data_IF_014480790458
#
_entry.id   IF_014480790458
#
_cell.length_a   1.000
_cell.length_b   1.000
_cell.length_c   1.000
_cell.angle_alpha   90.00
_cell.angle_beta   90.00
_cell.angle_gamma   90.00
#
_symmetry.space_group_name_H-M   'P 1'
#
loop_
_entity.id
_entity.type
_entity.pdbx_description
1 polymer ?
#
# COMPACT_ATOMS: atom_id res chain seq x y z
N UNK A 1 28.62 0.54 -9.39
CA UNK A 1 27.61 1.19 -9.96
C UNK A 1 26.56 0.82 -8.44
N UNK A 2 25.96 -0.05 -8.18
CA UNK A 2 25.37 -0.14 -7.11
C UNK A 2 25.44 0.41 -5.65
N UNK A 3 27.06 0.42 -5.39
CA UNK A 3 27.44 1.55 -4.19
C UNK A 3 27.38 3.03 -4.40
N UNK A 4 27.31 3.26 -5.58
CA UNK A 4 27.33 4.72 -6.39
C UNK A 4 26.07 5.20 -6.28
N UNK A 5 25.06 4.46 -6.27
CA UNK A 5 23.63 4.35 -6.48
C UNK A 5 23.28 4.83 -4.87
N UNK A 6 23.61 4.06 -4.34
CA UNK A 6 23.51 3.91 -2.44
C UNK A 6 24.17 5.02 -2.13
N UNK A 7 25.09 5.70 -2.62
CA UNK A 7 25.73 7.21 -1.70
C UNK A 7 25.26 8.05 -2.26
N UNK A 8 24.53 8.53 -3.15
CA UNK A 8 24.28 9.49 -4.17
C UNK A 8 22.60 9.41 -2.84
N UNK A 9 21.63 8.27 -2.96
CA UNK A 9 20.40 8.12 -2.31
C UNK A 9 20.49 8.54 -1.12
N UNK A 10 21.86 8.03 -0.50
CA UNK A 10 22.55 8.54 0.94
C UNK A 10 22.42 10.25 1.37
N UNK A 11 23.03 10.44 0.39
CA UNK A 11 23.43 12.07 0.21
C UNK A 11 21.97 13.12 0.13
N UNK A 12 20.94 12.34 -0.92
CA UNK A 12 19.84 13.10 -1.54
C UNK A 12 18.61 12.97 0.12
N UNK A 13 19.22 11.81 0.69
CA UNK A 13 18.46 11.31 1.95
C UNK A 13 19.15 12.42 3.26
N UNK A 14 20.25 12.58 3.63
CA UNK A 14 20.54 13.92 4.60
C UNK A 14 20.36 14.80 3.88
N UNK A 15 20.67 15.28 3.27
CA UNK A 15 20.79 16.61 2.30
C UNK A 15 19.28 16.83 1.75
N UNK A 16 18.19 17.10 2.38
CA UNK A 16 16.39 17.28 1.66
C UNK A 16 16.84 18.03 0.62
N UNK A 17 18.06 18.74 0.22
CA UNK A 17 17.57 20.12 -1.22
C UNK A 17 17.98 19.24 -2.48
N UNK A 18 18.53 18.41 -2.42
CA UNK A 18 18.97 17.82 -3.69
C UNK A 18 18.02 17.23 -4.85
N UNK A 19 16.93 18.80 -5.16
CA UNK A 19 15.87 18.68 -5.83
C UNK A 19 16.11 17.51 -7.29
N UNK A 20 17.25 17.20 -7.82
CA UNK A 20 17.41 16.83 -8.78
C UNK A 20 16.96 15.44 -8.82
N UNK A 21 17.56 14.47 -7.82
CA UNK A 21 17.41 13.18 -7.93
C UNK A 21 15.52 13.27 -7.63
N UNK A 22 14.34 13.95 -7.23
CA UNK A 22 13.27 14.12 -7.73
C UNK A 22 12.51 13.48 -8.86
N UNK A 23 13.28 13.97 -9.96
CA UNK A 23 13.06 14.16 -11.29
C UNK A 23 12.83 12.24 -11.81
N UNK A 24 13.89 11.89 -11.53
CA UNK A 24 14.53 10.72 -12.26
C UNK A 24 12.94 9.44 -11.31
N UNK A 25 12.68 9.88 -10.24
CA UNK A 25 11.60 8.97 -9.70
C UNK A 25 10.57 9.23 -10.69
N UNK A 26 9.76 10.48 -11.00
CA UNK A 26 8.94 10.91 -11.42
C UNK A 26 8.38 10.45 -12.88
N UNK A 27 9.82 10.14 -13.45
CA UNK A 27 9.83 9.66 -14.62
C UNK A 27 9.82 8.41 -14.99
N UNK A 28 10.12 7.77 -13.85
CA UNK A 28 10.17 6.23 -14.17
C UNK A 28 8.79 5.63 -13.41
N UNK A 29 7.85 6.63 -12.91
CA UNK A 29 6.78 6.10 -12.59
C UNK A 29 6.06 5.43 -13.81
N UNK A 30 5.44 4.77 -13.61
CA UNK A 30 4.61 3.47 -14.86
C UNK A 30 3.01 4.17 -14.68
N UNK A 31 2.50 3.98 -15.88
CA UNK A 31 0.94 4.11 -15.48
C UNK A 31 1.03 2.76 -15.65
N UNK A 32 -0.65 1.78 -15.16
CA UNK A 32 -0.99 0.50 -15.35
C UNK A 32 -1.58 0.88 -16.89
N UNK A 33 -1.27 0.31 -17.87
CA UNK A 33 -2.30 0.03 -18.95
C UNK A 33 -3.08 -1.39 -19.34
N UNK A 34 -4.33 -1.56 -19.72
CA UNK A 34 -5.34 -1.99 -19.67
C UNK A 34 -6.25 -1.76 -20.95
N UNK A 35 -6.38 -2.94 -21.29
CA UNK A 35 -7.50 -3.14 -22.42
C UNK A 35 -8.93 -2.51 -21.86
N UNK A 36 -10.08 -2.14 -22.64
CA UNK A 36 -11.54 -1.87 -22.24
C UNK A 36 -11.39 -0.93 -21.05
N UNK A 37 -10.85 0.04 -20.93
CA UNK A 37 -11.08 0.90 -19.74
C UNK A 37 -12.75 1.83 -19.81
N UNK A 38 -13.34 1.28 -18.63
CA UNK A 38 -14.40 1.90 -18.17
C UNK A 38 -14.19 3.95 -18.16
N UNK A 39 -15.48 4.40 -18.61
CA UNK A 39 -15.20 5.99 -18.44
C UNK A 39 -14.48 6.25 -17.37
N UNK A 40 -13.59 7.36 -17.47
CA UNK A 40 -12.54 7.89 -16.71
C UNK A 40 -13.43 8.33 -15.85
N UNK A 41 -13.25 8.14 -14.13
CA UNK A 41 -13.87 9.07 -13.03
C UNK A 41 -13.02 9.77 -12.66
N UNK A 42 -11.86 10.37 -13.28
CA UNK A 42 -11.26 11.50 -13.46
C UNK A 42 -10.39 11.57 -11.78
N UNK A 43 -10.01 10.80 -11.48
CA UNK A 43 -9.44 10.23 -10.19
C UNK A 43 -7.85 9.46 -10.42
N UNK A 44 -6.54 10.19 -9.87
CA UNK A 44 -5.63 9.16 -10.02
C UNK A 44 -5.15 9.04 -8.98
N UNK A 45 -4.57 7.67 -9.04
CA UNK A 45 -4.00 6.65 -7.78
C UNK A 45 -2.90 6.65 -7.59
N UNK A 46 -1.97 6.83 -6.74
CA UNK A 46 -0.32 6.50 -6.54
C UNK A 46 -0.41 4.78 -5.80
N UNK A 47 0.18 3.73 -6.02
CA UNK A 47 0.42 2.32 -5.94
C UNK A 47 1.71 2.55 -5.50
N UNK A 48 1.48 2.21 -3.83
CA UNK A 48 2.72 1.94 -3.24
C UNK A 48 2.80 0.61 -3.05
N UNK A 49 4.01 -0.08 -3.03
CA UNK A 49 4.49 -0.99 -3.35
C UNK A 49 3.36 -2.21 -4.14
N UNK A 50 3.51 -1.29 -5.19
CA UNK A 50 2.82 -2.21 -6.26
C UNK A 50 2.88 -3.70 -6.39
N UNK A 51 4.17 -4.17 -6.06
CA UNK A 51 3.70 -5.96 -6.44
C UNK A 51 2.97 -6.62 -5.71
N UNK A 52 2.79 -6.11 -4.53
CA UNK A 52 1.56 -6.66 -3.21
C UNK A 52 -0.03 -6.60 -4.54
N UNK A 53 0.02 -5.64 -5.15
CA UNK A 53 -1.50 -5.82 -5.19
C UNK A 53 -2.15 -7.16 -6.37
N UNK A 54 -0.95 -7.53 -6.72
CA UNK A 54 -1.26 -8.80 -7.68
C UNK A 54 -2.61 -8.68 -9.14
N UNK A 55 -2.78 -8.17 -9.73
CA UNK A 55 -4.39 -7.73 -10.25
C UNK A 55 -5.44 -6.58 -9.63
N UNK A 56 -5.31 -6.26 -8.60
CA UNK A 56 -6.00 -5.54 -8.68
C UNK A 56 -5.65 -3.86 -9.11
N UNK A 57 -4.55 -3.77 -9.18
CA UNK A 57 -4.34 -2.63 -10.18
C UNK A 57 -4.73 -2.08 -11.38
N UNK A 58 -4.88 -3.25 -12.06
CA UNK A 58 -5.61 -3.92 -13.41
C UNK A 58 -6.64 -3.79 -12.99
N UNK A 59 -7.58 -3.82 -12.08
CA UNK A 59 -9.05 -4.13 -12.43
C UNK A 59 -9.73 -2.49 -12.03
N UNK A 60 -8.64 -1.48 -10.99
CA UNK A 60 -8.87 -0.58 -10.52
C UNK A 60 -8.90 0.47 -11.54
N UNK A 61 -7.89 0.04 -12.46
CA UNK A 61 -7.63 0.94 -13.60
C UNK A 61 -8.95 0.56 -15.10
N UNK A 62 -9.55 -0.44 -14.88
CA UNK A 62 -10.32 -1.08 -15.65
C UNK A 62 -11.95 -0.19 -15.55
N UNK A 63 -11.82 0.14 -14.33
CA UNK A 63 -12.80 0.55 -13.24
C UNK A 63 -12.77 1.97 -13.80
N UNK A 64 -11.72 2.20 -14.63
CA UNK A 64 -11.57 4.15 -15.06
C UNK A 64 -10.89 4.98 -14.04
N UNK A 65 -10.32 4.15 -12.56
CA UNK A 65 -9.01 5.08 -12.13
C UNK A 65 -7.74 5.01 -13.15
N UNK A 66 -7.34 6.32 -12.90
CA UNK A 66 -5.68 6.10 -13.46
C UNK A 66 -4.68 5.80 -12.68
N UNK A 67 -4.17 4.39 -12.69
CA UNK A 67 -3.26 4.48 -11.48
C UNK A 67 -1.66 4.15 -11.82
N UNK A 68 -0.78 4.67 -11.14
CA UNK A 68 0.83 4.75 -11.26
C UNK A 68 1.22 3.94 -10.53
N UNK A 69 2.47 3.52 -10.99
CA UNK A 69 3.26 2.60 -9.94
C UNK A 69 4.23 3.18 -9.43
N UNK A 70 4.09 3.51 -8.20
CA UNK A 70 5.67 3.17 -7.44
C UNK A 70 6.64 2.51 -7.75
N UNK A 71 8.33 2.90 -8.28
CA UNK A 71 8.78 2.13 -8.96
C UNK A 71 9.56 1.37 -7.95
N UNK A 72 9.27 0.12 -7.56
CA UNK A 72 9.59 -0.90 -6.38
C UNK A 72 11.03 -0.91 -6.10
N UNK A 73 12.40 -0.87 -6.96
CA UNK A 73 13.28 -0.95 -6.83
C UNK A 73 13.63 0.55 -6.17
N UNK A 74 13.17 1.70 -6.33
CA UNK A 74 13.68 3.17 -5.67
C UNK A 74 12.93 3.53 -4.36
N UNK A 75 11.56 2.58 -4.08
CA UNK A 75 10.58 2.38 -2.92
C UNK A 75 12.20 2.03 -1.68
N UNK A 76 12.37 0.98 -2.39
CA UNK A 76 13.18 -0.22 -1.17
C UNK A 76 14.25 0.73 -1.26
N UNK A 77 15.59 1.04 -2.35
CA UNK A 77 16.33 1.63 -1.91
C UNK A 77 16.23 3.25 -1.01
N UNK A 78 15.35 3.76 -1.47
CA UNK A 78 15.34 4.96 -0.82
C UNK A 78 14.87 4.04 0.99
N UNK A 79 14.25 3.27 1.24
CA UNK A 79 14.21 2.41 2.51
C UNK A 79 15.66 1.73 2.74
N UNK A 80 16.73 1.41 1.93
CA UNK A 80 17.64 0.75 2.54
C UNK A 80 18.60 1.91 2.83
N UNK A 81 18.95 3.04 1.97
CA UNK A 81 19.92 3.63 1.92
C UNK A 81 20.48 4.65 3.72
N UNK A 82 19.42 4.35 4.67
CA UNK A 82 19.62 5.14 5.64
C UNK A 82 19.06 3.94 6.93
N UNK A 83 18.86 2.86 6.61
CA UNK A 83 18.49 1.44 7.57
C UNK A 83 20.27 0.83 7.21
N UNK A 84 20.79 1.52 8.39
CA UNK A 84 22.46 0.16 8.31
C UNK A 84 21.95 -1.13 8.73
N UNK A 85 22.54 -1.63 7.69
CA UNK A 85 21.36 -3.56 7.31
C UNK A 85 22.00 -4.31 8.41
N UNK A 86 22.31 -4.19 9.80
CA UNK A 86 22.37 -5.15 10.82
C UNK A 86 21.48 -5.66 11.30
N UNK A 87 20.48 -5.30 10.87
CA UNK A 87 19.38 -6.04 11.77
C UNK A 87 17.86 -6.41 10.36
N UNK A 88 18.10 -7.72 9.98
CA UNK A 88 17.04 -8.04 9.43
C UNK A 88 15.95 -8.21 9.89
N UNK A 89 16.21 -8.54 11.71
CA UNK A 89 15.13 -9.01 12.56
C UNK A 89 14.14 -8.07 12.59
N UNK A 90 14.46 -6.26 12.44
CA UNK A 90 13.79 -5.36 12.72
C UNK A 90 12.89 -4.50 11.92
N UNK A 91 12.16 -5.58 11.38
CA UNK A 91 11.00 -5.13 10.90
C UNK A 91 9.57 -5.11 11.74
N UNK A 92 9.80 -5.24 12.48
CA UNK A 92 9.48 -4.34 14.09
C UNK A 92 9.32 -3.08 14.19
N UNK A 93 8.30 -2.24 14.50
CA UNK A 93 8.20 -1.08 15.00
C UNK A 93 9.36 -0.85 16.15
N UNK A 94 10.57 0.01 15.59
CA UNK A 94 11.33 0.30 16.39
C UNK A 94 10.59 1.28 17.74
N UNK A 95 11.19 0.74 19.14
CA UNK A 95 11.08 1.24 19.98
C UNK A 95 11.12 3.12 20.20
N UNK A 96 10.31 3.99 20.68
CA UNK A 96 9.98 5.66 20.54
C UNK A 96 11.11 6.27 20.63
N UNK A 97 12.21 5.56 21.23
CA UNK A 97 14.11 6.35 21.67
C UNK A 97 14.93 5.53 20.93
N UNK A 98 14.82 5.12 20.29
CA UNK A 98 15.83 4.66 19.18
C UNK A 98 16.66 5.41 18.20
N UNK A 99 17.92 5.24 17.54
CA UNK A 99 18.88 6.03 17.05
C UNK A 99 17.70 5.90 15.24
N UNK A 100 17.02 4.36 15.50
CA UNK A 100 16.49 4.06 14.39
C UNK A 100 15.09 5.30 13.69
N UNK A 101 14.38 5.90 14.98
CA UNK A 101 13.19 6.87 14.96
C UNK A 101 14.24 7.91 14.59
N UNK A 102 15.21 8.49 14.81
CA UNK A 102 16.26 9.88 13.56
C UNK A 102 16.06 9.55 12.52
N UNK A 103 16.56 8.38 12.04
CA UNK A 103 16.52 7.93 10.64
C UNK A 103 15.39 8.16 9.88
N UNK A 104 14.27 7.90 10.53
CA UNK A 104 12.78 7.51 10.19
C UNK A 104 12.53 8.88 9.81
N UNK A 105 12.73 9.66 10.85
CA UNK A 105 11.70 11.22 11.02
C UNK A 105 12.90 11.97 9.51
N UNK A 106 13.97 11.77 9.32
CA UNK A 106 14.76 12.08 8.40
C UNK A 106 13.99 11.69 6.87
N UNK A 107 13.91 10.51 7.36
CA UNK A 107 13.28 9.77 5.40
C UNK A 107 11.74 10.01 5.45
N UNK A 108 10.99 10.11 6.18
CA UNK A 108 10.13 10.87 6.29
C UNK A 108 9.44 11.96 6.10
N UNK A 109 10.56 12.78 6.23
CA UNK A 109 10.86 14.34 5.52
C UNK A 109 11.32 14.47 4.23
N UNK A 110 12.17 13.46 3.50
CA UNK A 110 12.61 13.25 2.70
C UNK A 110 11.29 13.22 1.72
N UNK A 111 10.59 11.74 2.09
CA UNK A 111 9.52 11.01 1.37
C UNK A 111 8.38 12.49 1.39
N UNK A 112 8.25 13.10 2.19
CA UNK A 112 7.27 14.33 2.09
C UNK A 112 7.48 15.66 0.95
N UNK A 113 8.86 15.70 0.52
CA UNK A 113 9.32 16.89 -0.28
C UNK A 113 9.07 15.78 -1.61
N UNK A 114 9.30 14.52 -1.96
CA UNK A 114 9.11 13.71 -2.56
C UNK A 114 7.74 13.34 -3.31
N UNK A 115 7.03 13.29 -2.01
CA UNK A 115 5.72 13.03 -2.91
C UNK A 115 4.98 14.30 -3.35
N UNK A 116 5.33 15.30 -2.90
CA UNK A 116 4.33 16.23 -3.12
C UNK A 116 4.91 16.86 -4.62
N UNK A 117 5.88 16.25 -4.89
CA UNK A 117 6.00 16.64 -6.35
C UNK A 117 6.01 15.40 -7.30
N UNK A 118 5.91 14.66 -6.45
CA UNK A 118 5.04 13.05 -7.31
C UNK A 118 3.71 13.82 -7.31
N UNK A 119 2.93 14.17 -6.62
CA UNK A 119 1.72 14.46 -6.42
C UNK A 119 1.11 15.29 -7.46
N UNK A 120 2.17 16.82 -7.51
CA UNK A 120 1.41 17.86 -8.23
C UNK A 120 1.39 17.66 -9.83
N UNK A 121 3.15 17.28 -10.15
CA UNK A 121 3.66 16.60 -11.46
C UNK A 121 2.43 15.72 -12.25
N UNK A 122 1.87 14.49 -11.33
CA UNK A 122 1.65 13.70 -11.82
C UNK A 122 -0.15 13.76 -11.75
N UNK A 123 -0.47 14.39 -11.24
CA UNK A 123 -2.25 15.28 -10.54
C UNK A 123 -2.36 14.12 -9.96
N UNK A 124 -2.02 13.27 -9.26
CA UNK A 124 -2.61 12.18 -7.77
C UNK A 124 -3.29 12.99 -6.95
N UNK A 125 -4.53 12.25 -6.77
CA UNK A 125 -5.48 12.27 -5.67
C UNK A 125 -5.27 11.56 -4.65
N UNK A 126 -4.64 10.41 -4.72
CA UNK A 126 -4.89 9.46 -3.60
C UNK A 126 -3.46 8.76 -3.54
N UNK A 127 -2.78 7.91 -2.44
CA UNK A 127 -2.00 6.95 -2.68
C UNK A 127 -2.72 5.79 -1.67
N UNK A 128 -2.57 4.81 -2.38
CA UNK A 128 -2.82 3.53 -1.91
C UNK A 128 -1.55 2.64 -1.58
N UNK A 129 -1.81 1.71 -0.52
CA UNK A 129 -1.11 0.78 -0.15
C UNK A 129 -1.38 -0.77 -0.02
N UNK A 130 -0.90 -1.83 0.18
CA UNK A 130 -1.48 -3.36 0.50
C UNK A 130 -1.10 -3.95 1.61
N UNK A 131 -0.49 -3.00 2.77
CA UNK A 131 -0.44 -3.82 3.86
C UNK A 131 -0.52 -2.58 5.09
N UNK A 132 -0.46 -3.39 6.69
CA UNK A 132 -0.97 -2.46 7.48
C UNK A 132 0.37 -1.96 8.44
N UNK A 133 1.17 -3.27 8.26
CA UNK A 133 2.98 -3.63 9.10
C UNK A 133 4.26 -3.39 8.34
N UNK A 134 4.15 -3.27 6.72
CA UNK A 134 5.81 -3.93 6.52
C UNK A 134 6.26 -2.02 6.97
N UNK A 135 6.86 -1.90 7.55
CA UNK A 135 7.49 -0.29 7.69
C UNK A 135 7.99 0.34 6.49
N UNK A 136 8.23 0.02 5.42
CA UNK A 136 8.46 0.36 4.50
C UNK A 136 6.95 1.25 3.74
N UNK A 137 5.52 0.61 4.36
CA UNK A 137 4.98 1.46 4.06
C UNK A 137 4.05 2.77 5.19
N UNK A 138 4.35 2.20 5.97
CA UNK A 138 4.36 3.15 7.20
C UNK A 138 4.84 4.44 6.90
N UNK A 139 6.36 4.62 6.86
CA UNK A 139 6.70 5.71 6.43
C UNK A 139 6.21 6.27 5.44
N UNK A 140 5.97 5.97 4.31
CA UNK A 140 5.30 6.47 3.34
C UNK A 140 4.34 6.77 3.45
N UNK A 141 2.88 6.17 4.00
CA UNK A 141 1.66 6.15 4.05
C UNK A 141 1.74 7.40 5.39
N UNK A 142 2.68 7.51 6.17
CA UNK A 142 2.58 8.84 6.58
C UNK A 142 3.67 9.99 6.49
N UNK A 143 3.75 9.54 5.28
CA UNK A 143 4.51 11.11 4.52
C UNK A 143 3.62 11.73 3.32
N UNK A 144 2.64 10.18 3.18
CA UNK A 144 1.59 10.74 1.85
C UNK A 144 0.72 11.94 3.05
N UNK A 145 0.41 11.06 3.86
CA UNK A 145 -0.63 11.98 4.65
C UNK A 145 -0.31 13.00 5.38
N UNK A 146 0.94 13.39 5.82
CA UNK A 146 1.43 14.33 6.28
C UNK A 146 1.73 15.44 4.89
N UNK A 147 1.84 15.03 3.87
CA UNK A 147 1.64 15.59 2.55
C UNK A 147 0.45 16.06 2.56
N UNK A 148 -0.31 16.00 3.31
CA UNK A 148 -2.03 16.63 2.94
C UNK A 148 -3.05 16.02 2.15
N UNK A 149 -2.23 14.20 1.45
CA UNK A 149 -2.80 13.67 0.66
C UNK A 149 -4.02 12.08 1.34
N UNK A 150 -5.09 11.68 0.67
CA UNK A 150 -5.26 10.53 1.37
C UNK A 150 -4.42 9.34 1.23
N UNK A 151 -4.29 8.45 1.77
CA UNK A 151 -3.77 7.24 1.74
C UNK A 151 -4.51 6.18 2.44
N UNK A 152 -4.89 5.35 1.41
CA UNK A 152 -5.84 4.20 1.85
C UNK A 152 -5.36 2.92 1.43
N UNK A 153 -5.28 1.80 2.73
CA UNK A 153 -4.70 0.41 2.73
C UNK A 153 -5.75 -0.67 2.47
N UNK A 154 -4.91 -1.37 1.34
CA UNK A 154 -6.35 -2.41 0.99
C UNK A 154 -5.48 -3.27 1.50
N UNK A 155 -5.61 -3.91 3.10
CA UNK A 155 -5.26 -4.95 3.77
C UNK A 155 -5.59 -6.30 3.32
N UNK A 156 -4.51 -7.06 2.51
CA UNK A 156 -4.84 -8.35 1.84
C UNK A 156 -4.49 -9.46 2.76
N UNK A 157 -3.73 -9.70 3.61
CA UNK A 157 -3.64 -10.36 4.37
C UNK A 157 -4.63 -10.79 5.50
N UNK A 158 -6.15 -11.29 4.85
CA UNK A 158 -7.28 -11.32 5.39
C UNK A 158 -7.99 -12.76 5.76
N UNK A 159 -7.18 -13.76 5.36
CA UNK A 159 -7.85 -15.15 5.57
C UNK A 159 -7.42 -15.60 7.13
N UNK A 160 -8.86 -16.01 7.82
CA UNK A 160 -9.26 -16.44 8.59
C UNK A 160 -10.51 -17.35 8.77
N UNK A 161 -9.31 -18.45 8.70
CA UNK A 161 -10.32 -20.28 8.07
C UNK A 161 -10.40 -20.93 9.50
N UNK A 162 -9.58 -20.19 10.84
CA UNK A 162 -9.72 -21.20 12.42
C UNK A 162 -9.41 -20.01 13.67
N UNK A 163 -9.66 -21.15 14.71
CA UNK A 163 -9.71 -19.84 16.11
C UNK A 163 -7.96 -19.42 15.89
N UNK A 164 -6.79 -19.90 15.25
CA UNK A 164 -5.42 -19.67 15.29
C UNK A 164 -5.02 -18.47 14.66
N UNK A 165 -5.93 -18.39 13.35
CA UNK A 165 -6.05 -17.18 12.47
C UNK A 165 -7.01 -15.83 12.99
N UNK A 166 -7.84 -15.93 13.83
CA UNK A 166 -8.91 -15.38 14.51
C UNK A 166 -7.93 -14.48 15.37
N UNK A 167 -7.06 -15.01 16.18
CA UNK A 167 -6.26 -14.82 17.12
C UNK A 167 -4.85 -14.00 16.98
N UNK A 168 -4.66 -14.52 16.01
CA UNK A 168 -3.87 -13.85 14.83
C UNK A 168 -3.93 -12.35 14.70
N UNK A 169 -5.61 -12.41 13.64
CA UNK A 169 -5.76 -11.22 13.72
C UNK A 169 -6.55 -10.68 15.03
N UNK A 170 -6.46 -10.43 15.78
CA UNK A 170 -6.69 -9.84 17.33
C UNK A 170 -5.35 -9.23 18.24
N UNK A 171 -4.31 -10.24 17.76
CA UNK A 171 -3.02 -9.65 17.93
C UNK A 171 -2.59 -8.34 17.32
N UNK A 172 -2.88 -8.67 15.41
CA UNK A 172 -2.28 -7.33 14.43
C UNK A 172 -3.34 -6.53 15.02
N UNK A 173 -4.10 -6.16 15.03
CA UNK A 173 -5.16 -5.37 15.40
C UNK A 173 -5.01 -4.53 16.72
N UNK A 174 -4.49 -5.29 17.98
CA UNK A 174 -3.76 -4.73 19.17
C UNK A 174 -2.10 -4.23 18.98
N UNK A 175 -1.83 -4.64 17.75
CA UNK A 175 -0.49 -4.06 17.76
C UNK A 175 -0.64 -2.56 16.76
N UNK A 176 -1.57 -2.47 15.74
CA UNK A 176 -1.93 -1.68 15.33
C UNK A 176 -2.29 -0.69 16.03
N UNK A 177 -3.22 -1.00 17.25
CA UNK A 177 -3.58 0.30 18.26
C UNK A 177 -2.29 0.94 19.07
N UNK A 178 -1.23 0.37 19.28
CA UNK A 178 0.20 0.70 20.17
C UNK A 178 1.14 1.29 19.34
N UNK A 179 0.70 1.26 17.58
CA UNK A 179 1.40 1.92 16.64
C UNK A 179 0.94 3.22 16.10
N UNK A 180 -0.58 3.14 16.34
CA UNK A 180 -1.22 4.13 15.39
C UNK A 180 -1.21 3.61 14.44
N UNK A 181 -2.26 4.01 13.80
CA UNK A 181 -2.90 3.92 12.22
C UNK A 181 -2.59 5.69 11.15
N UNK A 182 -1.80 5.32 10.39
CA UNK A 182 -1.49 6.74 9.58
C UNK A 182 -1.78 7.16 8.42
N UNK A 183 -2.76 6.37 7.74
CA UNK A 183 -3.83 6.24 6.69
C UNK A 183 -4.73 7.09 7.10
N UNK A 184 -5.86 7.25 5.90
CA UNK A 184 -6.64 8.11 5.96
C UNK A 184 -8.29 6.70 6.21
N UNK A 185 -7.80 5.67 5.63
CA UNK A 185 -8.96 4.54 5.42
C UNK A 185 -8.27 2.95 4.94
N UNK A 186 -9.00 2.32 6.23
CA UNK A 186 -8.41 0.59 5.84
C UNK A 186 -9.61 0.12 5.12
N UNK A 187 -9.03 -1.31 3.91
CA UNK A 187 -10.23 -2.10 3.06
C UNK A 187 -9.70 -3.36 3.51
N UNK A 188 -10.85 -3.93 4.22
CA UNK A 188 -10.69 -5.13 4.68
C UNK A 188 -11.58 -6.09 3.65
N UNK A 189 -11.09 -7.15 2.66
CA UNK A 189 -11.75 -8.51 2.17
C UNK A 189 -13.13 -8.88 2.68
N UNK A 190 -13.06 -8.95 3.57
CA UNK A 190 -14.26 -9.59 4.82
C UNK A 190 -14.86 -8.65 6.06
N UNK A 191 -15.66 -8.86 6.31
CA UNK A 191 -16.94 -8.04 7.54
C UNK A 191 -15.87 -9.07 8.29
N UNK A 192 -15.19 -9.95 8.99
CA UNK A 192 -14.68 -10.51 10.50
C UNK A 192 -13.75 -9.35 10.43
N UNK A 193 -12.48 -9.68 9.68
CA UNK A 193 -11.86 -8.47 9.40
C UNK A 193 -11.72 -7.40 10.01
N UNK A 194 -12.51 -6.38 9.63
CA UNK A 194 -13.42 -5.56 9.86
C UNK A 194 -13.76 -5.47 11.16
N UNK A 195 -14.57 -6.18 11.85
CA UNK A 195 -15.37 -6.45 13.02
C UNK A 195 -13.77 -6.50 14.29
N UNK A 196 -12.91 -7.08 13.89
CA UNK A 196 -11.80 -7.45 15.10
C UNK A 196 -11.45 -5.71 14.73
N UNK A 197 -11.05 -5.71 13.73
CA UNK A 197 -10.17 -4.00 13.86
C UNK A 197 -11.46 -2.89 14.28
N UNK A 198 -12.49 -3.44 14.03
CA UNK A 198 -13.30 -2.13 15.09
C UNK A 198 -13.24 -2.37 16.19
N UNK A 199 -13.13 -3.37 16.61
CA UNK A 199 -12.88 -3.49 18.25
C UNK A 199 -11.44 -3.93 18.73
N UNK A 200 -10.58 -3.44 18.50
CA UNK A 200 -9.11 -4.05 18.95
C UNK A 200 -7.75 -3.16 18.60
N UNK A 201 -8.04 -2.39 17.07
CA UNK A 201 -7.26 -1.35 16.34
C UNK A 201 -6.79 0.07 17.46
N UNK A 202 -8.37 0.30 17.50
CA UNK A 202 -8.08 1.84 18.30
C UNK A 202 -8.42 2.82 17.14
N UNK A 203 -8.44 2.29 15.64
CA UNK A 203 -9.03 3.20 14.62
C UNK A 203 -10.69 3.38 14.77
N UNK A 204 -10.49 4.75 14.49
CA UNK A 204 -12.70 5.17 13.99
C UNK A 204 -12.92 3.99 13.26
N UNK A 205 -14.50 3.51 13.34
CA UNK A 205 -14.88 2.53 12.85
C UNK A 205 -15.00 3.27 11.43
N UNK A 206 -15.39 4.63 11.34
CA UNK A 206 -15.84 4.91 9.66
C UNK A 206 -14.92 4.86 8.71
N UNK A 207 -13.23 4.91 9.19
CA UNK A 207 -12.50 4.93 8.19
C UNK A 207 -11.96 3.12 8.17
N UNK A 208 -12.62 2.03 8.69
CA UNK A 208 -12.52 0.81 8.37
C UNK A 208 -13.90 0.20 7.17
N UNK A 209 -13.36 -0.11 6.68
CA UNK A 209 -14.62 -0.90 5.56
C UNK A 209 -14.07 -2.07 5.27
N UNK A 210 -15.23 -2.87 4.24
CA UNK A 210 -15.15 -4.60 4.12
C UNK A 210 -15.93 -4.02 2.72
N UNK A 211 -14.71 -4.23 1.47
CA UNK A 211 -15.20 -4.23 0.17
C UNK A 211 -15.21 -5.40 -0.80
N UNK A 212 -14.97 -6.66 -0.18
CA UNK A 212 -14.51 -7.77 -0.75
C UNK A 212 -12.70 -7.44 -1.12
N UNK A 213 -12.39 -8.40 -2.46
CA UNK A 213 -11.40 -8.33 -2.89
C UNK A 213 -11.62 -7.65 -4.83
N UNK A 214 -11.08 -6.84 -4.53
CA UNK A 214 -10.76 -6.00 -5.88
C UNK A 214 -10.57 -6.73 -7.08
N UNK A 215 -9.73 -7.99 -6.96
CA UNK A 215 -9.69 -8.89 -8.00
C UNK A 215 -10.54 -10.02 -8.57
N UNK A 216 -11.10 -9.53 -8.04
CA UNK A 216 -12.44 -10.85 -7.80
C UNK A 216 -13.87 -9.98 -8.13
N UNK A 217 -14.02 -9.10 -8.27
CA UNK A 217 -15.25 -8.00 -9.00
C UNK A 217 -15.04 -8.68 -10.78
N UNK A 218 -14.49 -8.60 -11.43
CA UNK A 218 -14.40 -8.97 -12.72
C UNK A 218 -14.86 -10.64 -12.67
N UNK A 219 -14.56 -11.63 -11.90
CA UNK A 219 -15.26 -12.87 -12.23
C UNK A 219 -15.96 -13.10 -11.92
N UNK A 220 -16.60 -12.01 -10.41
CA UNK A 220 -17.88 -11.79 -10.29
C UNK A 220 -18.71 -11.60 -11.37
N UNK A 221 -18.52 -10.72 -12.02
CA UNK A 221 -19.52 -10.10 -12.92
C UNK A 221 -19.63 -11.41 -14.42
N UNK A 222 -18.44 -11.99 -14.56
CA UNK A 222 -18.46 -12.31 -15.57
C UNK A 222 -19.24 -13.82 -15.70
N UNK A 223 -19.33 -14.62 -13.68
CA UNK A 223 -20.35 -15.39 -13.65
C UNK A 223 -21.74 -14.59 -13.75
N UNK A 224 -21.88 -14.01 -13.30
CA UNK A 224 -23.34 -13.20 -13.08
C UNK A 224 -23.89 -12.71 -14.95
N UNK A 225 -22.79 -12.51 -15.87
CA UNK A 225 -23.35 -12.16 -17.40
C UNK A 225 -23.31 -13.92 -17.37
N UNK A 226 -22.75 -14.80 -17.25
CA UNK A 226 -23.10 -16.20 -17.78
C UNK A 226 -23.99 -17.12 -17.02
N UNK A 227 -24.83 -16.74 -16.33
CA UNK A 227 -25.65 -17.43 -15.37
C UNK A 227 -26.96 -17.69 -16.25
N UNK A 228 -26.76 -16.57 -17.32
CA UNK A 228 -28.51 -16.46 -18.05
C UNK A 228 -27.74 -17.41 -19.14
N UNK A 229 -27.01 -18.07 -19.19
CA UNK A 229 -26.85 -19.07 -20.92
C UNK A 229 -26.26 -20.63 -20.11
N UNK A 230 -25.84 -20.87 -18.94
CA UNK A 230 -25.48 -22.13 -18.54
C UNK A 230 -26.18 -23.28 -18.14
N UNK A 231 -27.20 -24.15 -18.84
CA UNK A 231 -27.86 -25.22 -18.13
C UNK A 231 -26.93 -26.46 -17.12
N UNK A 232 -25.33 -26.25 -17.40
CA UNK A 232 -24.91 -27.04 -16.61
C UNK A 232 -23.89 -26.21 -15.51
N UNK A 233 -23.81 -26.55 -14.41
CA UNK A 233 -23.03 -25.76 -13.54
C UNK A 233 -22.28 -26.79 -13.02
N UNK A 234 -20.61 -26.40 -13.59
CA UNK A 234 -19.75 -26.93 -12.67
C UNK A 234 -18.59 -26.38 -11.65
N UNK A 235 -18.77 -26.89 -10.42
CA UNK A 235 -17.96 -26.86 -9.21
C UNK A 235 -16.87 -27.65 -9.29
N UNK A 236 -15.91 -26.34 -9.18
CA UNK A 236 -14.34 -26.80 -8.96
C UNK A 236 -14.04 -25.89 -7.59
N UNK A 237 -13.36 -27.34 -6.87
CA UNK A 237 -12.89 -27.10 -5.66
C UNK A 237 -11.21 -27.36 -5.78
N UNK A 238 -10.65 -25.91 -5.14
CA UNK A 238 -8.84 -25.82 -5.31
C UNK A 238 -8.93 -26.02 -3.73
N UNK A 239 -8.19 -27.32 -3.31
CA UNK A 239 -7.37 -27.77 -1.91
C UNK A 239 -6.39 -27.22 -2.28
N UNK A 240 -5.79 -25.95 -1.29
CA UNK A 240 -4.29 -25.91 -1.18
C UNK A 240 -3.72 -27.13 -0.09
N UNK A 241 -2.60 -27.48 -0.47
CA UNK A 241 -1.95 -28.18 0.68
C UNK A 241 -1.36 -28.19 1.71
#
# INVERSE_FOLDING_TARGET
MKNLLVFFINIAVDKIILWPFYYPIVYLMKEVKVDNISKSNGITLLAINHGRFRGDLEILTKSGFKVYKMPYRWQTRIFHAYRNLESKSEFKIPPDNSSINIDRVRVRKYLLHLLRKIFNKKSIDCAIGAGLFYNQDLDWGASVTKAGYPYIVFHRENLIVNKDTYLDAIQKAKKLNKIGFVGTSIVFQNKVMKSVFDKYSGVDSSRIHSLGATRMDQYIRDIESKKNTLNNSRITLFTFP
#
